data_IF_655855653262
#
_entry.id   IF_655855653262
#
_cell.length_a   1.000
_cell.length_b   1.000
_cell.length_c   1.000
_cell.angle_alpha   90.00
_cell.angle_beta   90.00
_cell.angle_gamma   90.00
#
_symmetry.space_group_name_H-M   'P 1'
#
loop_
_entity.id
_entity.type
_entity.pdbx_description
1 polymer ?
#
# COMPACT_ATOMS: atom_id res chain seq x y z
N UNK A 1 -20.74 1.60 18.48
CA UNK A 1 -20.68 0.01 17.01
C UNK A 1 -19.96 0.53 16.60
N UNK A 2 -19.15 -0.01 15.58
CA UNK A 2 -17.96 0.08 14.39
C UNK A 2 -19.37 0.70 13.19
N UNK A 3 -19.16 1.91 12.32
CA UNK A 3 -19.70 2.19 11.33
C UNK A 3 -18.79 2.30 10.44
N UNK A 4 -18.81 2.09 9.01
CA UNK A 4 -17.86 1.70 7.96
C UNK A 4 -18.94 2.97 6.80
N UNK A 5 -18.60 4.23 6.58
CA UNK A 5 -18.83 4.88 5.83
C UNK A 5 -17.92 5.62 4.84
N UNK A 6 -17.51 5.61 3.63
CA UNK A 6 -17.04 5.81 2.28
C UNK A 6 -15.68 5.40 2.75
N UNK A 7 -15.38 4.12 3.55
CA UNK A 7 -14.37 3.69 3.73
C UNK A 7 -13.30 4.09 5.13
N UNK A 8 -14.16 4.74 6.02
CA UNK A 8 -13.66 5.07 7.09
C UNK A 8 -14.44 4.47 8.20
N UNK A 9 -13.77 3.82 8.90
CA UNK A 9 -13.65 3.19 9.86
C UNK A 9 -14.76 4.20 11.43
N UNK A 10 -15.81 4.65 11.83
CA UNK A 10 -16.10 5.34 12.32
C UNK A 10 -16.71 4.83 13.50
N UNK A 11 -17.08 5.96 14.60
CA UNK A 11 -17.78 5.65 16.08
C UNK A 11 -18.69 7.00 15.68
N UNK A 12 -19.47 6.89 16.81
CA UNK A 12 -20.84 8.08 17.01
C UNK A 12 -19.80 8.93 18.36
N UNK A 13 -20.40 9.75 18.44
CA UNK A 13 -20.08 10.70 20.20
C UNK A 13 -20.90 9.58 21.19
N UNK A 14 -21.57 9.47 20.51
CA UNK A 14 -22.62 8.12 21.87
C UNK A 14 -21.84 6.88 22.35
N UNK A 15 -21.17 6.55 20.82
CA UNK A 15 -20.41 5.23 20.88
C UNK A 15 -19.01 5.13 21.77
N UNK A 16 -18.47 6.74 21.99
CA UNK A 16 -17.52 6.79 22.65
C UNK A 16 -18.24 7.20 24.38
N UNK A 17 -18.98 7.86 24.37
CA UNK A 17 -19.32 7.66 25.50
C UNK A 17 -19.71 6.41 26.55
N UNK A 18 -20.46 5.55 25.50
CA UNK A 18 -21.09 4.57 25.96
C UNK A 18 -19.74 3.28 26.08
N UNK A 19 -18.52 3.67 25.53
CA UNK A 19 -17.11 2.92 25.62
C UNK A 19 -16.66 3.41 27.33
N UNK A 20 -17.16 4.28 28.01
CA UNK A 20 -16.92 4.84 29.25
C UNK A 20 -15.34 5.90 29.02
N UNK A 21 -15.24 6.44 27.78
CA UNK A 21 -14.77 7.51 27.47
C UNK A 21 -15.54 8.90 28.03
N UNK A 22 -15.24 9.66 28.30
CA UNK A 22 -15.66 11.01 29.16
C UNK A 22 -15.98 12.32 27.47
N UNK A 23 -17.24 13.08 27.54
CA UNK A 23 -17.59 14.63 26.82
C UNK A 23 -16.32 15.42 26.92
N UNK A 24 -15.78 15.71 28.10
CA UNK A 24 -14.51 16.26 28.15
C UNK A 24 -13.07 15.24 27.30
N UNK A 25 -13.04 14.35 27.79
CA UNK A 25 -11.36 13.79 26.76
C UNK A 25 -12.16 14.16 25.54
N UNK A 26 -13.26 13.81 25.17
CA UNK A 26 -13.68 14.00 23.47
C UNK A 26 -13.17 15.27 23.32
N UNK A 27 -13.19 16.02 23.96
CA UNK A 27 -13.56 18.07 23.14
C UNK A 27 -12.10 18.01 23.41
N UNK A 28 -10.70 17.62 24.29
CA UNK A 28 -10.06 18.09 24.29
C UNK A 28 -9.33 17.16 23.61
N UNK A 29 -9.54 15.94 23.10
CA UNK A 29 -8.53 15.14 22.06
C UNK A 29 -9.00 15.76 20.58
N UNK A 30 -9.93 16.07 20.27
CA UNK A 30 -10.41 17.17 19.31
C UNK A 30 -10.03 18.33 19.09
N UNK A 31 -10.38 19.28 20.11
CA UNK A 31 -9.63 20.36 19.59
C UNK A 31 -7.74 20.29 19.76
N UNK A 32 -7.24 19.51 20.36
CA UNK A 32 -6.04 19.66 19.87
C UNK A 32 -5.09 18.37 18.95
N UNK A 33 -6.67 17.74 18.03
CA UNK A 33 -6.12 17.17 16.86
C UNK A 33 -5.30 15.84 17.72
N UNK A 34 -5.70 14.99 18.19
CA UNK A 34 -5.67 13.69 19.09
C UNK A 34 -6.80 12.81 18.24
N UNK A 35 -7.65 13.55 17.41
CA UNK A 35 -8.86 13.31 16.74
C UNK A 35 -9.16 13.37 15.84
N UNK A 36 -10.04 12.53 14.77
CA UNK A 36 -10.48 13.88 13.37
C UNK A 36 -12.09 13.31 13.46
N UNK A 37 -12.41 14.46 13.60
CA UNK A 37 -13.92 14.18 13.71
C UNK A 37 -14.50 14.13 11.84
N UNK A 38 -14.70 12.80 11.72
CA UNK A 38 -14.95 12.74 9.96
C UNK A 38 -16.26 13.55 9.50
N UNK A 39 -17.38 13.25 10.43
CA UNK A 39 -18.88 14.33 10.12
C UNK A 39 -19.29 15.12 11.52
N UNK A 40 -19.61 16.28 11.54
CA UNK A 40 -20.09 17.12 12.49
C UNK A 40 -21.65 16.57 12.70
N UNK A 41 -22.18 16.20 13.87
CA UNK A 41 -23.91 15.52 13.94
C UNK A 41 -24.64 16.39 15.06
N UNK A 42 -25.88 16.13 15.23
CA UNK A 42 -26.73 17.60 16.22
C UNK A 42 -26.26 15.65 17.48
N UNK A 43 -27.06 15.95 18.57
CA UNK A 43 -27.76 15.28 19.11
C UNK A 43 -26.91 14.01 19.30
N UNK A 44 -25.68 13.70 19.61
CA UNK A 44 -24.32 12.61 19.63
C UNK A 44 -24.01 11.70 18.50
N UNK A 45 -24.70 12.55 17.39
CA UNK A 45 -24.30 11.96 16.09
C UNK A 45 -23.09 12.24 15.44
N UNK A 46 -22.09 12.66 16.08
CA UNK A 46 -21.10 13.21 15.22
C UNK A 46 -19.86 11.92 15.35
N UNK A 47 -19.69 11.97 14.14
CA UNK A 47 -18.96 10.89 13.69
C UNK A 47 -17.26 11.44 13.54
N UNK A 48 -16.79 10.57 14.64
CA UNK A 48 -15.13 9.98 14.83
C UNK A 48 -14.91 9.05 14.34
N UNK A 49 -13.71 9.62 13.08
CA UNK A 49 -12.95 8.59 12.41
C UNK A 49 -11.79 7.56 13.56
N UNK A 50 -12.52 6.59 13.93
CA UNK A 50 -11.67 5.48 15.48
C UNK A 50 -10.12 5.44 14.94
N UNK A 51 -9.16 5.54 13.43
CA UNK A 51 -8.00 5.23 13.62
C UNK A 51 -7.46 6.78 13.14
N UNK A 52 -7.86 7.71 13.06
CA UNK A 52 -7.37 8.47 13.31
C UNK A 52 -7.00 9.32 15.05
N UNK A 53 -7.27 8.28 15.92
CA UNK A 53 -7.27 8.80 17.38
C UNK A 53 -6.11 8.16 18.06
N UNK A 54 -5.02 9.05 18.43
CA UNK A 54 -3.70 8.90 18.79
C UNK A 54 -3.29 8.45 20.66
N UNK A 55 -4.78 8.48 20.78
CA UNK A 55 -4.51 8.41 22.59
C UNK A 55 -4.74 6.68 22.88
N UNK A 56 -3.77 5.89 23.10
CA UNK A 56 -4.01 4.21 22.55
C UNK A 56 -4.50 3.97 24.21
N UNK A 57 -5.03 4.79 25.23
CA UNK A 57 -5.91 4.55 26.47
C UNK A 57 -7.59 4.26 25.85
N UNK A 58 -7.76 5.89 24.92
CA UNK A 58 -9.35 5.45 24.55
C UNK A 58 -9.02 4.64 23.28
N UNK A 59 -8.36 4.16 22.26
CA UNK A 59 -8.82 3.00 21.81
C UNK A 59 -8.84 1.76 22.42
N UNK A 60 -8.10 1.28 23.08
CA UNK A 60 -8.39 0.08 24.21
C UNK A 60 -9.44 -0.02 24.94
N UNK A 61 -10.35 1.09 25.39
CA UNK A 61 -11.57 1.45 25.73
C UNK A 61 -12.81 1.31 24.78
N UNK A 62 -12.11 1.62 23.52
CA UNK A 62 -13.44 1.53 22.21
C UNK A 62 -13.26 -0.43 22.23
N UNK A 63 -11.73 -0.41 22.18
CA UNK A 63 -11.98 -2.10 21.66
C UNK A 63 -12.51 -2.92 23.05
N UNK A 64 -12.73 -2.46 23.99
CA UNK A 64 -13.04 -3.80 25.28
C UNK A 64 -14.32 -3.32 25.09
N UNK A 65 -14.86 -2.37 24.40
CA UNK A 65 -16.38 -2.35 23.77
C UNK A 65 -17.18 -2.94 22.75
N UNK A 66 -16.37 -2.69 21.77
CA UNK A 66 -16.63 -2.67 20.23
C UNK A 66 -16.37 -4.60 19.75
N UNK A 67 -15.29 -4.71 20.33
CA UNK A 67 -14.79 -5.25 19.68
C UNK A 67 -12.98 -4.90 18.86
N UNK A 68 -11.66 -5.79 18.65
CA UNK A 68 -10.65 -5.27 18.17
C UNK A 68 -11.34 -4.53 16.62
N UNK A 69 -10.15 -3.51 16.86
CA UNK A 69 -10.61 -2.41 15.32
C UNK A 69 -9.40 -3.58 14.15
N UNK A 70 -9.97 -3.94 13.34
CA UNK A 70 -8.97 -4.47 12.42
C UNK A 70 -8.05 -3.72 12.00
N UNK A 71 -6.96 -3.83 11.22
CA UNK A 71 -5.99 -3.42 10.67
C UNK A 71 -6.67 -3.26 9.55
N UNK A 72 -6.73 -2.18 8.55
CA UNK A 72 -7.57 -1.59 7.16
C UNK A 72 -6.58 -2.62 6.37
N UNK A 73 -7.40 -3.19 5.39
CA UNK A 73 -6.79 -3.45 4.09
C UNK A 73 -6.17 -2.75 3.75
N UNK A 74 -5.30 -2.09 3.10
CA UNK A 74 -4.80 -1.01 2.37
C UNK A 74 -5.33 -1.51 1.42
N UNK A 75 -6.42 -0.45 1.29
CA UNK A 75 -7.03 -1.31 -0.26
C UNK A 75 -6.01 -0.59 -1.43
N UNK A 76 -4.94 -1.54 -2.33
CA UNK A 76 -4.30 -0.88 -2.71
C UNK A 76 -4.65 -0.97 -4.59
N UNK A 77 -6.16 -0.26 -4.50
CA UNK A 77 -7.08 -0.58 -5.69
C UNK A 77 -6.40 0.51 -6.71
N UNK A 78 -5.80 1.20 -6.10
CA UNK A 78 -4.57 2.49 -7.54
C UNK A 78 -3.91 1.27 -8.23
N UNK A 79 -3.10 0.55 -7.29
CA UNK A 79 -2.24 -0.40 -8.06
C UNK A 79 -2.60 -1.86 -8.83
N UNK A 80 -3.63 -1.80 -9.19
CA UNK A 80 -4.16 -3.02 -10.52
C UNK A 80 -2.99 -3.58 -10.83
N UNK A 81 -2.58 -4.94 -10.86
CA UNK A 81 -1.95 -5.56 -11.62
C UNK A 81 -2.43 -5.90 -12.35
N UNK A 82 -1.59 -5.69 -14.25
CA UNK A 82 -2.23 -6.53 -15.44
C UNK A 82 -0.97 -7.17 -15.81
N UNK A 83 -1.14 -8.37 -16.83
CA UNK A 83 0.06 -8.80 -17.62
C UNK A 83 0.61 -7.33 -18.45
N UNK A 84 1.83 -7.36 -18.60
CA UNK A 84 2.25 -6.46 -19.38
C UNK A 84 3.06 -6.89 -20.93
N UNK A 85 1.77 -7.16 -21.51
CA UNK A 85 2.21 -7.77 -23.25
C UNK A 85 3.97 -7.09 -23.38
N UNK A 86 3.68 -6.11 -23.19
CA UNK A 86 5.21 -5.04 -23.93
C UNK A 86 6.52 -5.82 -23.17
N UNK A 87 6.22 -6.07 -22.25
CA UNK A 87 7.49 -7.38 -21.56
C UNK A 87 7.66 -8.07 -21.93
N UNK A 88 6.08 -8.55 -22.17
CA UNK A 88 6.47 -10.00 -22.85
C UNK A 88 7.33 -10.09 -24.02
N UNK A 89 6.86 -9.38 -25.05
CA UNK A 89 7.30 -9.01 -26.09
C UNK A 89 9.12 -8.94 -26.14
N UNK A 90 9.46 -7.88 -25.48
CA UNK A 90 11.08 -7.54 -25.49
C UNK A 90 11.40 -8.84 -24.53
N UNK A 91 11.01 -9.65 -23.71
CA UNK A 91 12.03 -10.81 -22.83
C UNK A 91 11.78 -11.79 -24.01
N UNK A 92 10.92 -12.05 -24.23
CA UNK A 92 10.48 -13.31 -25.54
C UNK A 92 11.76 -12.94 -26.46
N UNK A 93 11.74 -11.60 -27.16
CA UNK A 93 12.68 -11.49 -28.20
C UNK A 93 14.49 -11.30 -27.80
N UNK A 94 14.63 -11.16 -26.48
CA UNK A 94 15.93 -11.05 -25.67
C UNK A 94 16.98 -12.21 -26.24
N UNK A 95 18.08 -11.70 -26.27
CA UNK A 95 19.03 -12.51 -26.26
C UNK A 95 20.26 -12.62 -25.39
N UNK A 96 20.38 -13.30 -25.31
CA UNK A 96 21.95 -13.75 -24.01
C UNK A 96 22.87 -12.99 -24.68
N UNK A 97 24.28 -12.83 -24.08
CA UNK A 97 25.92 -12.52 -24.45
C UNK A 97 25.83 -14.24 -25.15
N UNK A 98 25.43 -15.39 -24.61
CA UNK A 98 25.85 -16.47 -25.17
C UNK A 98 24.91 -16.43 -26.79
N UNK A 99 24.41 -15.95 -27.32
CA UNK A 99 23.41 -16.13 -27.96
C UNK A 99 22.04 -16.93 -28.27
N UNK A 100 22.47 -17.01 -26.96
CA UNK A 100 20.66 -18.61 -26.87
C UNK A 100 19.44 -17.55 -25.96
N UNK A 101 18.52 -17.86 -26.27
CA UNK A 101 17.07 -17.03 -25.73
C UNK A 101 17.02 -17.49 -24.00
N UNK A 102 16.07 -16.56 -23.53
CA UNK A 102 15.94 -16.66 -22.13
C UNK A 102 14.99 -18.20 -22.20
N UNK A 103 15.15 -18.69 -20.71
CA UNK A 103 14.28 -19.64 -20.46
C UNK A 103 12.68 -19.60 -19.96
N UNK A 104 11.93 -20.00 -21.21
CA UNK A 104 10.76 -19.69 -21.02
C UNK A 104 9.90 -19.00 -19.86
N UNK A 105 10.45 -19.89 -18.26
CA UNK A 105 10.22 -19.57 -16.78
C UNK A 105 10.99 -18.21 -16.68
N UNK A 106 12.06 -17.99 -16.82
CA UNK A 106 12.26 -16.62 -16.27
C UNK A 106 11.87 -16.07 -17.40
N UNK A 107 11.42 -15.93 -18.56
CA UNK A 107 10.86 -14.84 -18.75
C UNK A 107 9.10 -14.54 -18.13
N UNK A 108 8.61 -15.55 -17.70
CA UNK A 108 7.54 -15.22 -16.88
C UNK A 108 7.94 -14.70 -15.79
N UNK A 109 8.81 -15.32 -15.20
CA UNK A 109 9.07 -13.94 -13.93
C UNK A 109 9.24 -12.24 -14.38
N UNK A 110 10.37 -12.91 -15.36
CA UNK A 110 10.61 -11.25 -15.61
C UNK A 110 9.52 -10.39 -16.16
N UNK A 111 8.50 -11.25 -16.52
CA UNK A 111 6.97 -10.40 -17.09
C UNK A 111 5.91 -9.86 -15.72
N UNK A 112 5.82 -11.12 -14.97
CA UNK A 112 5.11 -10.97 -14.04
C UNK A 112 6.00 -9.77 -12.97
N UNK A 113 7.38 -9.63 -12.89
CA UNK A 113 7.78 -8.69 -12.16
C UNK A 113 7.87 -7.33 -12.65
N UNK A 114 7.94 -7.32 -14.17
CA UNK A 114 7.68 -5.89 -14.58
C UNK A 114 5.86 -5.28 -14.78
N UNK A 115 5.15 -6.75 -14.58
CA UNK A 115 3.94 -6.59 -14.90
C UNK A 115 3.70 -5.75 -13.72
N UNK A 116 4.08 -6.11 -12.27
CA UNK A 116 4.03 -5.27 -11.22
C UNK A 116 4.48 -3.94 -10.74
N UNK A 117 5.66 -4.06 -11.52
CA UNK A 117 6.31 -2.77 -11.77
C UNK A 117 5.17 -1.65 -11.83
N UNK A 118 4.74 -2.00 -13.58
CA UNK A 118 4.14 -1.10 -13.77
C UNK A 118 2.94 -0.77 -13.35
N UNK A 119 2.14 -1.52 -12.87
CA UNK A 119 1.16 -1.62 -12.03
C UNK A 119 1.94 -0.48 -10.77
N UNK A 120 2.85 -0.40 -9.70
CA UNK A 120 3.48 0.63 -8.90
C UNK A 120 3.44 1.79 -9.56
N UNK A 121 4.24 1.81 -10.80
CA UNK A 121 4.56 3.36 -11.73
C UNK A 121 3.07 4.01 -11.59
N UNK A 122 2.05 3.40 -12.07
CA UNK A 122 0.33 3.96 -12.30
C UNK A 122 0.10 4.18 -11.31
N UNK A 123 -0.07 3.23 -10.15
CA UNK A 123 -0.49 3.63 -8.52
C UNK A 123 -0.20 4.84 -7.95
N UNK A 124 1.51 4.85 -7.91
CA UNK A 124 2.60 6.22 -7.58
C UNK A 124 2.23 7.45 -8.20
N UNK A 125 1.65 7.19 -9.38
CA UNK A 125 1.16 8.49 -10.24
C UNK A 125 0.19 9.12 -9.78
N UNK A 126 -1.18 8.42 -9.93
CA UNK A 126 -2.47 8.67 -9.08
C UNK A 126 -2.40 9.25 -7.53
N UNK A 127 -1.40 8.30 -6.60
CA UNK A 127 -1.42 8.55 -5.36
C UNK A 127 -0.51 9.60 -4.85
N UNK A 128 0.69 10.49 -5.77
CA UNK A 128 1.19 11.42 -5.72
C UNK A 128 0.28 13.00 -6.51
N UNK A 129 -0.79 12.51 -7.69
CA UNK A 129 -1.70 13.56 -7.90
C UNK A 129 -2.98 14.17 -6.85
N UNK A 130 -2.79 12.20 -6.08
CA UNK A 130 -4.49 12.88 -4.95
C UNK A 130 -3.56 13.68 -3.94
N UNK A 131 -2.72 13.02 -3.65
CA UNK A 131 -1.61 13.82 -2.60
C UNK A 131 -1.62 15.38 -2.98
N UNK A 132 -1.05 15.72 -4.13
CA UNK A 132 -0.51 17.34 -4.58
C UNK A 132 -2.03 17.94 -4.58
N UNK A 133 -3.11 17.58 -4.79
CA UNK A 133 -4.59 18.28 -4.65
C UNK A 133 -4.67 18.62 -3.40
N UNK A 134 -4.47 17.55 -2.27
CA UNK A 134 -4.48 18.07 -0.70
C UNK A 134 -3.49 18.87 -0.56
N UNK A 135 -2.39 19.67 -1.24
CA UNK A 135 -1.05 19.96 -0.08
C UNK A 135 -0.22 19.05 0.40
N UNK A 136 -0.41 17.82 -0.07
CA UNK A 136 0.57 17.15 1.09
C UNK A 136 1.62 16.03 -0.02
N UNK A 137 2.61 15.68 0.62
CA UNK A 137 3.39 15.20 0.01
C UNK A 137 3.52 13.54 0.54
N UNK A 138 3.93 12.07 -0.11
CA UNK A 138 4.08 11.10 0.36
C UNK A 138 5.26 11.13 1.15
N UNK A 139 4.94 10.40 2.06
CA UNK A 139 6.27 10.19 3.41
C UNK A 139 6.54 8.72 2.67
N UNK A 140 8.12 8.65 2.20
CA UNK A 140 8.98 8.15 1.72
C UNK A 140 9.37 6.77 2.55
N UNK A 141 9.25 6.75 3.69
CA UNK A 141 9.65 5.64 4.39
C UNK A 141 8.64 4.93 4.39
N UNK A 142 7.13 5.08 4.33
CA UNK A 142 5.92 4.03 4.79
C UNK A 142 5.32 3.94 3.87
N UNK A 143 5.85 4.71 2.75
CA UNK A 143 5.11 4.64 1.19
C UNK A 143 6.06 3.13 0.85
N UNK A 144 7.49 3.02 1.32
CA UNK A 144 8.21 2.16 0.56
C UNK A 144 7.77 0.72 1.39
N UNK A 145 7.92 1.17 2.76
CA UNK A 145 7.54 -0.14 3.67
C UNK A 145 5.87 -0.87 3.16
N UNK A 146 5.07 -0.02 2.91
CA UNK A 146 3.63 -0.26 2.28
C UNK A 146 3.88 -1.08 1.07
N UNK A 147 4.54 -0.69 0.25
CA UNK A 147 4.80 -1.11 -1.02
C UNK A 147 5.26 -2.63 -1.09
N UNK A 148 6.20 -2.45 -0.30
CA UNK A 148 6.59 -4.02 -0.53
C UNK A 148 6.45 -5.00 0.22
N UNK A 149 5.08 -4.85 1.05
CA UNK A 149 4.29 -5.94 1.98
C UNK A 149 3.37 -5.94 0.43
N UNK A 150 2.39 -5.21 -0.05
CA UNK A 150 1.95 -5.16 -1.31
C UNK A 150 2.71 -5.56 -2.48
N UNK A 151 3.79 -5.57 -2.46
CA UNK A 151 4.87 -6.35 -3.72
C UNK A 151 4.71 -8.08 -3.62
N UNK A 152 4.89 -8.33 -2.03
CA UNK A 152 4.97 -10.26 -1.85
C UNK A 152 3.51 -10.20 -1.80
N UNK A 153 2.62 -9.80 -1.65
CA UNK A 153 1.04 -10.09 -1.93
C UNK A 153 0.85 -10.53 -2.83
N UNK A 154 1.26 -9.42 -4.51
CA UNK A 154 1.12 -9.47 -5.33
C UNK A 154 1.79 -11.11 -5.75
N UNK A 155 3.10 -11.56 -5.48
CA UNK A 155 3.31 -12.76 -5.86
C UNK A 155 2.91 -14.04 -6.23
N UNK A 156 1.53 -14.07 -5.12
CA UNK A 156 0.88 -15.33 -4.94
C UNK A 156 0.31 -15.26 -6.73
N UNK A 157 -0.19 -14.78 -7.05
CA UNK A 157 -1.03 -14.01 -8.59
C UNK A 157 0.27 -14.11 -9.79
N UNK A 158 1.29 -13.74 -9.08
CA UNK A 158 2.19 -12.77 -10.14
C UNK A 158 3.34 -13.67 -9.71
N UNK A 159 4.15 -14.80 -9.76
CA UNK A 159 5.22 -15.41 -9.17
C UNK A 159 6.51 -14.70 -9.54
N UNK A 160 7.17 -13.78 -8.95
CA UNK A 160 8.54 -13.48 -9.45
C UNK A 160 9.54 -13.46 -8.20
N UNK A 161 10.87 -12.89 -8.27
CA UNK A 161 11.54 -12.92 -7.60
C UNK A 161 11.47 -12.27 -6.25
N UNK A 162 10.85 -12.63 -4.99
CA UNK A 162 10.78 -11.87 -3.67
C UNK A 162 12.12 -10.56 -3.57
N UNK A 163 11.42 -9.50 -3.35
CA UNK A 163 11.99 -8.27 -2.30
C UNK A 163 11.20 -8.28 -1.20
N UNK A 164 11.88 -8.71 -0.38
CA UNK A 164 11.50 -8.20 1.12
C UNK A 164 11.91 -7.27 1.75
N UNK A 165 12.95 -6.22 1.42
CA UNK A 165 13.36 -5.00 2.31
C UNK A 165 12.78 -3.76 1.18
N UNK A 166 12.41 -2.87 1.86
CA UNK A 166 11.89 -1.62 1.28
C UNK A 166 12.69 -0.86 0.64
N UNK A 167 14.58 -1.08 0.99
CA UNK A 167 15.10 -0.23 0.21
C UNK A 167 15.72 -0.66 -0.80
N UNK A 168 15.18 -1.91 -1.50
CA UNK A 168 15.54 -3.10 -2.08
C UNK A 168 14.60 -2.62 -2.89
N UNK A 169 13.58 -2.72 -2.63
CA UNK A 169 12.51 -2.67 -3.45
C UNK A 169 12.59 -0.86 -4.58
N UNK A 170 12.56 -0.02 -3.71
CA UNK A 170 12.86 1.34 -4.05
C UNK A 170 14.30 1.41 -5.06
N UNK A 171 15.42 0.82 -4.69
CA UNK A 171 16.17 0.73 -5.50
C UNK A 171 16.06 -0.26 -7.28
N UNK A 172 14.98 -1.51 -6.83
CA UNK A 172 14.95 -1.64 -7.86
C UNK A 172 13.77 -1.11 -8.93
N UNK A 173 12.88 -0.56 -8.10
CA UNK A 173 11.51 0.01 -9.13
C UNK A 173 12.19 1.12 -9.73
N UNK A 174 13.67 1.93 -8.59
CA UNK A 174 14.28 3.27 -9.24
C UNK A 174 14.84 2.82 -10.44
N UNK A 175 15.76 1.56 -10.61
CA UNK A 175 16.01 0.71 -11.43
C UNK A 175 15.28 0.65 -12.83
N UNK A 176 14.26 0.56 -12.88
CA UNK A 176 13.32 -0.07 -13.93
C UNK A 176 12.46 1.41 -14.61
N UNK A 177 12.76 2.42 -13.45
CA UNK A 177 11.88 3.54 -14.13
C UNK A 177 13.14 4.31 -14.91
N UNK A 178 14.66 3.90 -15.16
CA UNK A 178 15.55 4.41 -15.39
C UNK A 178 16.28 3.69 -16.49
N UNK A 179 16.17 2.17 -16.89
CA UNK A 179 16.58 1.29 -17.92
C UNK A 179 15.37 0.67 -18.00
N UNK A 180 14.03 0.71 -17.74
CA UNK A 180 13.12 -0.15 -18.28
C UNK A 180 12.82 -1.56 -18.13
N UNK A 181 12.92 -2.39 -19.12
CA UNK A 181 12.89 -3.89 -18.52
C UNK A 181 14.16 -4.37 -18.86
N UNK A 182 15.21 -3.65 -19.44
CA UNK A 182 16.60 -4.42 -19.14
C UNK A 182 17.09 -4.45 -17.74
N UNK A 183 15.80 -3.36 -16.30
CA UNK A 183 16.79 -3.35 -15.20
C UNK A 183 16.69 -5.19 -15.00
N UNK A 184 15.03 -5.52 -14.97
CA UNK A 184 15.01 -6.61 -14.64
C UNK A 184 15.85 -8.06 -14.97
N UNK A 185 16.55 -8.27 -15.64
CA UNK A 185 17.04 -8.65 -16.41
C UNK A 185 18.90 -8.95 -15.06
N UNK A 186 18.90 -10.13 -14.33
CA UNK A 186 19.43 -9.99 -13.67
C UNK A 186 21.40 -10.49 -14.74
N UNK A 187 22.38 -9.34 -14.09
CA UNK A 187 23.45 -9.58 -14.97
C UNK A 187 24.72 -10.34 -15.04
N UNK A 188 23.84 -11.86 -14.44
CA UNK A 188 24.80 -12.65 -14.20
C UNK A 188 23.59 -14.35 -15.11
N UNK A 189 22.37 -13.31 -16.24
CA UNK A 189 22.13 -14.06 -16.65
C UNK A 189 22.75 -15.27 -17.73
N UNK A 190 23.87 -15.06 -18.13
CA UNK A 190 24.86 -15.96 -18.56
C UNK A 190 25.62 -17.25 -18.02
N UNK A 191 25.22 -16.98 -16.48
CA UNK A 191 25.98 -18.16 -15.99
C UNK A 191 25.37 -19.44 -15.26
N UNK A 192 24.50 -19.71 -15.63
CA UNK A 192 23.57 -21.26 -15.88
C UNK A 192 24.34 -22.43 -16.03
N UNK A 193 26.44 -22.34 -15.98
CA UNK A 193 27.03 -23.30 -15.67
C UNK A 193 27.47 -23.62 -14.78
N UNK A 194 27.32 -24.76 -13.68
CA UNK A 194 27.91 -25.41 -13.28
C UNK A 194 26.79 -26.89 -12.66
#
# INVERSE_FOLDING_TARGET
>A
MYIEIDGILAITKDDWLSAGLTENQFKKDSSKGFLTIYRRGINGNTLIDVRSIKKYDRIKAIEAKFGKIEAEKKEYNIYKVEIDTEAREFFTSYTKEDGLPLDPKVIEEYVNRASIFKALKSGLTKQREARAKHGKRILKGEYWENMTNWYQEQMADFPCKAITNPRSLERAFKDYLKNGYSSIIHKNSGNDAA
#
